data_IF_892047419430
#
_entry.id   IF_892047419430
#
_cell.length_a   1.000
_cell.length_b   1.000
_cell.length_c   1.000
_cell.angle_alpha   90.00
_cell.angle_beta   90.00
_cell.angle_gamma   90.00
#
_symmetry.space_group_name_H-M   'P 1'
#
loop_
_entity.id
_entity.type
_entity.pdbx_description
1 polymer ?
#
# COMPACT_ATOMS: atom_id res chain seq x y z
N UNK A 1 -11.26 -9.61 -12.42
CA UNK A 1 -12.22 -9.55 -11.50
C UNK A 1 -11.45 -10.57 -10.45
N UNK A 2 -11.72 -11.83 -10.66
CA UNK A 2 -10.87 -12.71 -9.67
C UNK A 2 -9.04 -13.04 -9.36
N UNK A 3 -8.23 -12.53 -9.76
CA UNK A 3 -7.04 -12.13 -9.71
C UNK A 3 -6.54 -11.28 -8.55
N UNK A 4 -7.67 -10.22 -8.14
CA UNK A 4 -7.37 -9.19 -7.15
C UNK A 4 -7.98 -9.74 -6.12
N UNK A 5 -9.13 -10.10 -5.86
CA UNK A 5 -9.61 -10.72 -4.82
C UNK A 5 -8.46 -11.86 -4.24
N UNK A 6 -8.03 -13.06 -5.03
CA UNK A 6 -7.20 -13.94 -4.54
C UNK A 6 -6.12 -13.01 -4.15
N UNK A 7 -5.74 -11.96 -4.77
CA UNK A 7 -4.22 -11.41 -4.30
C UNK A 7 -4.42 -10.82 -2.62
N UNK A 8 -6.18 -10.19 -2.73
CA UNK A 8 -6.34 -9.54 -1.06
C UNK A 8 -6.30 -10.97 0.39
N UNK A 9 -7.38 -12.04 -0.79
CA UNK A 9 -7.66 -13.27 0.19
C UNK A 9 -6.41 -14.14 0.54
N UNK A 10 -5.04 -13.53 -0.18
CA UNK A 10 -3.43 -13.95 0.12
C UNK A 10 -2.74 -13.22 1.01
N UNK A 11 -3.56 -12.04 1.02
CA UNK A 11 -2.57 -10.80 1.72
C UNK A 11 -2.82 -11.00 3.00
N UNK A 12 -1.00 -10.59 3.30
CA UNK A 12 -1.23 -10.56 5.06
C UNK A 12 -1.63 -9.49 5.76
N UNK A 13 -2.45 -9.62 7.06
CA UNK A 13 -3.69 -8.14 7.47
C UNK A 13 -2.86 -7.11 7.84
N UNK A 14 -1.67 -7.26 8.14
CA UNK A 14 -1.07 -5.78 8.14
C UNK A 14 -0.43 -5.54 7.00
N UNK A 15 -0.09 -5.83 5.61
CA UNK A 15 0.10 -5.02 4.91
C UNK A 15 -1.63 -4.62 4.04
N UNK A 16 -2.75 -4.97 4.06
CA UNK A 16 -3.66 -4.16 4.57
C UNK A 16 -4.10 -3.50 4.88
N UNK A 17 -3.62 -3.39 5.94
CA UNK A 17 -3.95 -2.32 6.90
C UNK A 17 -2.90 -0.91 6.80
N UNK A 18 -1.93 -1.19 6.35
CA UNK A 18 -0.70 -0.62 5.70
C UNK A 18 -1.24 0.46 4.38
N UNK A 19 -1.47 -0.22 3.57
CA UNK A 19 -2.31 0.33 2.23
C UNK A 19 -3.50 0.79 2.52
N UNK A 20 -4.61 0.17 3.25
CA UNK A 20 -5.52 0.89 4.18
C UNK A 20 -5.49 2.25 4.78
N UNK A 21 -4.54 2.38 5.16
CA UNK A 21 -4.31 3.75 6.37
C UNK A 21 -3.29 4.74 5.00
N UNK A 22 -2.61 4.62 4.48
CA UNK A 22 -2.39 5.42 3.41
C UNK A 22 -2.95 5.68 2.60
N UNK A 23 -4.22 4.83 2.35
CA UNK A 23 -5.39 5.38 1.06
C UNK A 23 -6.39 5.96 1.86
N UNK A 24 -6.79 5.94 3.18
CA UNK A 24 -7.22 6.47 4.12
C UNK A 24 -6.77 8.15 4.28
N UNK A 25 -5.87 8.39 4.60
CA UNK A 25 -4.58 9.39 4.55
C UNK A 25 -4.73 10.22 3.23
N UNK A 26 -4.42 10.17 2.26
CA UNK A 26 -5.01 10.70 0.90
C UNK A 26 -6.08 10.94 0.36
N UNK A 27 -7.30 10.27 0.94
CA UNK A 27 -8.72 10.79 0.65
C UNK A 27 -8.86 12.15 1.82
N UNK A 28 -8.30 11.98 2.87
CA UNK A 28 -8.45 13.10 3.94
C UNK A 28 -7.83 14.16 3.52
N UNK A 29 -6.87 14.21 2.34
CA UNK A 29 -5.91 15.11 2.31
C UNK A 29 -6.41 15.46 1.18
N UNK A 30 -7.49 15.40 0.45
CA UNK A 30 -8.12 14.89 -0.94
C UNK A 30 -6.82 15.41 -1.77
N UNK A 31 -5.90 14.19 -1.81
CA UNK A 31 -4.78 14.30 -2.89
C UNK A 31 -5.19 12.66 -3.98
N UNK A 32 -4.23 12.91 -4.57
CA UNK A 32 -4.82 12.28 -6.07
C UNK A 32 -4.09 10.71 -5.80
N UNK A 33 -5.34 9.89 -5.69
CA UNK A 33 -4.94 8.71 -5.28
C UNK A 33 -4.43 7.62 -6.97
N UNK A 34 -3.17 8.08 -6.27
CA UNK A 34 -2.62 7.27 -7.62
C UNK A 34 -0.92 6.33 -6.67
N UNK A 35 -0.44 5.15 -7.60
CA UNK A 35 0.33 4.19 -7.13
C UNK A 35 1.40 5.10 -6.33
N UNK A 36 2.25 5.72 -6.97
CA UNK A 36 3.25 6.98 -6.26
C UNK A 36 2.83 7.50 -5.21
N UNK A 37 1.83 8.29 -4.96
CA UNK A 37 1.22 8.70 -3.95
C UNK A 37 1.10 8.05 -2.97
N UNK A 38 0.86 6.88 -3.22
CA UNK A 38 0.16 5.60 -1.77
C UNK A 38 1.62 4.84 -1.75
N UNK A 39 2.98 5.06 -2.10
CA UNK A 39 4.15 4.78 -2.37
C UNK A 39 4.77 5.50 -1.04
N UNK A 40 4.72 7.10 -1.51
CA UNK A 40 5.24 8.14 -0.69
C UNK A 40 4.84 8.13 0.23
N UNK A 41 3.18 8.28 0.45
CA UNK A 41 2.07 8.56 1.71
C UNK A 41 2.91 7.19 2.62
N UNK A 42 2.98 6.00 2.16
CA UNK A 42 3.58 4.88 3.20
C UNK A 42 5.26 5.36 3.55
N UNK A 43 5.54 5.60 2.95
CA UNK A 43 6.65 6.36 3.42
C UNK A 43 6.76 7.35 4.05
N UNK A 44 5.77 8.31 4.10
CA UNK A 44 5.45 9.52 5.46
C UNK A 44 5.13 8.77 6.58
N UNK A 45 4.60 7.85 6.97
CA UNK A 45 3.34 7.25 7.75
C UNK A 45 4.26 6.33 8.41
N UNK A 46 5.71 6.07 8.08
CA UNK A 46 6.28 4.89 8.50
C UNK A 46 7.97 5.06 8.35
N UNK A 47 8.43 6.26 9.09
CA UNK A 47 9.71 6.37 8.74
C UNK A 47 10.46 6.07 10.20
N UNK A 48 11.75 6.14 10.00
CA UNK A 48 12.98 5.36 11.17
C UNK A 48 12.64 4.02 11.05
N UNK A 49 13.99 3.78 11.87
CA UNK A 49 14.53 2.14 11.62
C UNK A 49 13.30 0.97 12.13
N UNK A 50 12.45 1.31 12.38
CA UNK A 50 11.34 -0.44 11.75
C UNK A 50 10.85 -0.04 10.15
N UNK A 51 11.12 0.30 9.44
CA UNK A 51 10.68 -0.53 8.49
C UNK A 51 9.90 -1.81 8.36
N UNK A 52 8.60 -1.79 8.77
CA UNK A 52 7.68 -2.55 8.97
C UNK A 52 7.77 -3.49 8.16
N UNK A 53 7.75 -4.77 8.06
CA UNK A 53 7.92 -5.86 7.22
C UNK A 53 6.53 -5.56 6.24
N UNK A 54 5.24 -5.30 6.73
CA UNK A 54 3.83 -5.04 5.86
C UNK A 54 4.26 -3.85 5.17
N UNK A 55 5.04 -2.59 5.10
CA UNK A 55 5.06 -1.52 4.82
C UNK A 55 5.75 -1.76 3.69
N UNK A 56 7.42 -2.27 4.00
CA UNK A 56 8.11 -3.03 2.35
C UNK A 56 7.17 -3.68 1.32
N UNK A 57 6.37 -4.63 1.94
CA UNK A 57 5.77 -5.51 0.88
C UNK A 57 4.53 -5.07 0.39
N UNK A 58 3.91 -3.77 0.78
CA UNK A 58 3.17 -2.70 0.55
C UNK A 58 3.75 -2.17 -0.49
N UNK A 59 4.58 -1.77 -0.26
CA UNK A 59 5.84 -0.52 -1.97
C UNK A 59 5.94 -1.21 -2.73
N UNK A 60 6.42 -2.64 -2.03
CA UNK A 60 6.99 -3.94 -2.99
C UNK A 60 5.85 -4.39 -4.48
N UNK A 61 4.52 -4.61 -3.57
CA UNK A 61 3.68 -4.42 -4.32
C UNK A 61 3.05 -3.52 -5.41
N UNK A 62 2.75 -2.64 -4.52
CA UNK A 62 2.70 -1.06 -5.26
C UNK A 62 3.91 -1.04 -6.63
N UNK A 63 5.03 -1.51 -6.45
CA UNK A 63 6.19 -1.17 -7.48
C UNK A 63 5.91 -2.36 -8.58
N UNK A 64 5.30 -3.55 -8.92
CA UNK A 64 5.25 -4.44 -9.70
C UNK A 64 4.26 -4.25 -11.07
N UNK A 65 4.72 -4.26 -11.83
CA UNK A 65 4.56 -3.31 -13.27
C UNK A 65 2.61 -4.32 -13.25
N UNK A 66 1.34 -3.57 -13.37
CA UNK A 66 -0.16 -4.13 -13.87
C UNK A 66 0.40 -5.26 -14.70
N UNK A 67 -0.16 -6.64 -14.16
CA UNK A 67 -0.20 -7.63 -14.92
C UNK A 67 -0.57 -7.51 -16.03
N UNK A 68 0.42 -8.27 -17.26
CA UNK A 68 -0.51 -7.93 -18.40
C UNK A 68 -2.00 -8.73 -18.69
#
# INVERSE_FOLDING_TARGET
>A
MEKTDEFFEQAHPHVVAVLGTALMQLLVEERALSREALVEMIQVLYQDDDFDLAAELAIDVLSLPKGK
#
